data_IF_954152309518
#
_entry.id   IF_954152309518
#
_cell.length_a   1.000
_cell.length_b   1.000
_cell.length_c   1.000
_cell.angle_alpha   90.00
_cell.angle_beta   90.00
_cell.angle_gamma   90.00
#
_symmetry.space_group_name_H-M   'P 1'
#
loop_
_entity.id
_entity.type
_entity.pdbx_description
1 polymer ?
#
# COMPACT_ATOMS: atom_id res chain seq x y z
N UNK A 1 -14.26 10.58 -3.99
CA UNK A 1 -12.97 11.24 -2.72
C UNK A 1 -12.63 10.41 -2.02
N UNK A 2 -13.22 9.52 -1.50
CA UNK A 2 -12.44 8.20 -0.79
C UNK A 2 -11.16 7.69 -1.43
N UNK A 3 -11.36 7.52 -2.44
CA UNK A 3 -9.54 6.70 -3.65
C UNK A 3 -8.32 7.81 -3.04
N UNK A 4 -9.17 9.22 -3.88
CA UNK A 4 -7.65 10.24 -3.29
C UNK A 4 -7.34 10.33 -1.86
N UNK A 5 -8.76 10.20 -1.05
CA UNK A 5 -7.80 10.01 0.16
C UNK A 5 -6.84 8.85 0.78
N UNK A 6 -6.82 7.42 0.01
CA UNK A 6 -6.35 6.83 0.42
C UNK A 6 -5.08 6.67 -0.31
N UNK A 7 -5.06 7.18 -1.50
CA UNK A 7 -3.84 6.83 -2.26
C UNK A 7 -3.48 8.15 -1.47
N UNK A 8 -3.08 9.42 -1.51
CA UNK A 8 -2.68 9.96 -0.08
C UNK A 8 -2.21 9.77 1.11
N UNK A 9 -3.03 8.95 1.75
CA UNK A 9 -2.50 8.55 2.89
C UNK A 9 -1.59 6.84 2.77
N UNK A 10 -1.33 6.13 1.52
CA UNK A 10 -0.71 5.14 1.05
C UNK A 10 0.79 6.00 0.68
N UNK A 11 0.66 6.82 -0.09
CA UNK A 11 1.58 7.44 -0.76
C UNK A 11 2.32 8.46 0.19
N UNK A 12 1.95 8.76 1.54
CA UNK A 12 2.34 9.75 2.24
C UNK A 12 3.39 9.11 3.78
N UNK A 13 3.02 7.81 3.13
CA UNK A 13 3.57 6.94 4.14
C UNK A 13 4.25 5.60 3.42
N UNK A 14 4.77 6.17 1.86
CA UNK A 14 5.97 5.75 1.62
C UNK A 14 5.27 3.76 1.36
N UNK A 15 3.90 3.72 1.24
CA UNK A 15 3.00 2.39 1.03
C UNK A 15 2.98 2.53 -0.33
N UNK A 16 3.73 1.19 -0.72
CA UNK A 16 3.61 0.81 -2.77
C UNK A 16 2.28 0.46 -2.56
N UNK A 17 1.77 0.49 -3.52
CA UNK A 17 -0.09 -0.12 -3.73
C UNK A 17 -0.14 -0.50 -5.38
N UNK A 18 -1.11 -0.82 -6.29
CA UNK A 18 -1.29 -0.96 -7.13
C UNK A 18 -2.83 -0.50 -7.27
N UNK A 19 -3.58 0.04 -8.56
CA UNK A 19 -5.25 0.15 -8.85
C UNK A 19 -5.52 -1.09 -9.07
N UNK A 20 -6.92 -1.66 -8.37
CA UNK A 20 -7.47 -2.61 -9.25
C UNK A 20 -8.81 -2.26 -9.64
N UNK A 21 -9.63 -3.07 -10.58
CA UNK A 21 -10.96 -3.00 -10.77
C UNK A 21 -11.77 -4.09 -10.51
N UNK A 22 -13.15 -4.16 -10.71
CA UNK A 22 -13.71 -5.45 -10.37
C UNK A 22 -13.48 -6.25 -11.66
N UNK A 23 -13.13 -6.11 -12.36
CA UNK A 23 -12.48 -7.31 -13.33
C UNK A 23 -11.55 -8.07 -12.68
N UNK A 24 -10.40 -6.96 -11.90
CA UNK A 24 -9.13 -7.92 -11.55
C UNK A 24 -10.18 -8.58 -10.16
N UNK A 25 -11.11 -8.26 -9.48
CA UNK A 25 -11.97 -9.01 -8.26
C UNK A 25 -12.58 -10.41 -9.21
N UNK A 26 -13.63 -10.21 -10.19
CA UNK A 26 -13.96 -11.20 -11.23
C UNK A 26 -12.99 -12.60 -11.59
N UNK A 27 -11.78 -11.96 -11.97
CA UNK A 27 -10.94 -12.87 -12.17
C UNK A 27 -9.64 -13.81 -11.48
N UNK A 28 -10.13 -13.04 -9.97
CA UNK A 28 -9.39 -13.76 -9.24
C UNK A 28 -7.82 -13.37 -8.98
N UNK A 29 -7.63 -12.30 -9.89
CA UNK A 29 -6.13 -11.42 -9.59
C UNK A 29 -5.97 -11.09 -8.83
N UNK A 30 -6.71 -10.36 -7.80
CA UNK A 30 -6.02 -9.66 -6.97
C UNK A 30 -5.80 -10.66 -5.65
N UNK A 31 -6.02 -12.00 -5.94
CA UNK A 31 -4.93 -12.83 -4.70
C UNK A 31 -3.62 -12.79 -4.80
N UNK A 32 -2.94 -12.33 -5.92
CA UNK A 32 -1.82 -11.96 -5.68
C UNK A 32 -1.28 -10.67 -4.42
N UNK A 33 -2.66 -9.90 -4.19
CA UNK A 33 -2.01 -9.06 -3.00
C UNK A 33 -2.55 -9.55 -1.64
N UNK A 34 -1.82 -9.00 -0.77
CA UNK A 34 -1.98 -9.49 0.97
C UNK A 34 -3.33 -8.68 1.76
N UNK A 35 -3.67 -7.87 0.67
CA UNK A 35 -4.46 -6.54 1.38
C UNK A 35 -5.02 -5.44 -0.28
N UNK A 36 -6.79 -5.76 -0.20
CA UNK A 36 -7.08 -5.01 -1.24
C UNK A 36 -8.04 -3.63 -0.07
N UNK A 37 -8.15 -3.21 -0.74
CA UNK A 37 -8.70 -1.66 0.16
C UNK A 37 -10.28 -0.97 -0.89
N UNK A 38 -10.93 -0.84 -0.29
CA UNK A 38 -12.61 -0.81 -0.82
C UNK A 38 -12.95 0.52 -0.34
N UNK A 39 -12.31 1.52 -1.00
CA UNK A 39 -12.62 3.09 -0.52
C UNK A 39 -14.04 3.47 -0.89
N UNK A 40 -14.89 2.87 0.24
CA UNK A 40 -16.22 3.76 0.23
C UNK A 40 -17.02 3.19 -1.61
N UNK A 41 -16.82 2.08 -1.97
CA UNK A 41 -17.45 1.21 -2.81
C UNK A 41 -19.09 0.82 -2.68
N UNK A 42 -19.87 1.70 -2.93
CA UNK A 42 -21.15 1.41 -2.10
C UNK A 42 -21.66 0.66 -3.21
N UNK A 43 -22.04 0.81 -3.98
CA UNK A 43 -22.59 0.09 -5.08
C UNK A 43 -21.16 -1.06 -6.00
N UNK A 44 -22.13 -2.37 -5.39
CA UNK A 44 -21.12 -3.59 -6.32
C UNK A 44 -22.20 -4.52 -7.23
N UNK A 45 -21.41 -5.29 -8.01
CA UNK A 45 -22.12 -6.17 -8.40
C UNK A 45 -21.95 -7.69 -7.10
N UNK A 46 -23.07 -8.79 -7.91
CA UNK A 46 -23.33 -9.80 -6.64
C UNK A 46 -21.92 -10.69 -7.42
N UNK A 47 -21.42 -10.53 -8.58
CA UNK A 47 -19.92 -11.38 -8.66
C UNK A 47 -18.78 -10.60 -8.12
N UNK A 48 -18.84 -9.43 -7.85
CA UNK A 48 -17.62 -8.95 -7.12
C UNK A 48 -17.88 -9.07 -5.98
N UNK A 49 -19.16 -9.11 -5.06
CA UNK A 49 -18.91 -8.95 -3.48
C UNK A 49 -18.65 -10.65 -3.84
N UNK A 50 -19.37 -11.76 -4.23
CA UNK A 50 -18.70 -13.29 -4.17
C UNK A 50 -17.55 -13.52 -4.43
N UNK A 51 -16.17 -12.61 -5.44
CA UNK A 51 -15.20 -12.69 -5.81
C UNK A 51 -14.03 -12.07 -4.67
N UNK A 52 -14.67 -10.94 -3.89
CA UNK A 52 -14.32 -10.45 -2.34
C UNK A 52 -14.53 -11.63 -1.05
N UNK A 53 -15.07 -12.33 -1.18
CA UNK A 53 -15.75 -13.17 -0.23
C UNK A 53 -14.60 -14.29 -0.51
N UNK A 54 -14.81 -14.97 -1.54
CA UNK A 54 -13.36 -16.08 -2.28
C UNK A 54 -12.01 -15.21 -1.39
N UNK A 55 -11.99 -14.25 -1.94
CA UNK A 55 -10.33 -13.49 -1.53
C UNK A 55 -10.60 -13.82 -0.17
N UNK A 56 -11.17 -13.11 0.45
CA UNK A 56 -10.87 -12.92 2.10
C UNK A 56 -10.92 -14.59 2.84
N UNK A 57 -11.53 -14.88 2.25
CA UNK A 57 -12.11 -16.78 2.88
C UNK A 57 -10.38 -17.67 2.64
N UNK A 58 -9.71 -17.25 1.60
CA UNK A 58 -9.02 -17.97 0.90
C UNK A 58 -7.34 -17.09 1.52
N UNK A 59 -7.61 -16.34 2.24
CA UNK A 59 -6.82 -15.50 3.03
C UNK A 59 -6.19 -14.40 3.13
N UNK A 60 -6.98 -13.85 1.88
CA UNK A 60 -6.54 -12.11 1.88
C UNK A 60 -7.14 -11.67 2.47
N UNK A 61 -6.96 -10.07 2.31
CA UNK A 61 -7.49 -8.78 3.77
C UNK A 61 -7.83 -8.22 3.21
N UNK A 62 -8.79 -7.52 3.52
CA UNK A 62 -9.68 -6.17 3.52
C UNK A 62 -9.69 -5.40 4.06
N UNK A 63 -9.25 -3.91 3.85
CA UNK A 63 -9.59 -2.61 4.31
C UNK A 63 -11.54 -1.96 4.03
N UNK A 64 -12.42 -1.94 4.03
CA UNK A 64 -13.59 -1.31 3.66
C UNK A 64 -14.39 -0.26 4.37
N UNK A 65 -14.32 0.80 3.58
CA UNK A 65 -15.34 1.86 4.31
C UNK A 65 -16.53 2.66 4.29
N UNK A 66 -17.48 2.71 5.46
CA UNK A 66 -18.61 3.65 5.13
C UNK A 66 -19.77 2.45 4.39
N UNK A 67 -20.43 2.59 3.96
CA UNK A 67 -21.30 1.92 3.01
C UNK A 67 -20.99 0.90 1.65
N UNK A 68 -19.70 0.90 1.85
CA UNK A 68 -19.11 -0.24 1.06
C UNK A 68 -19.94 -1.51 0.83
N UNK A 69 -20.67 -1.81 -0.22
CA UNK A 69 -21.26 -3.15 0.20
C UNK A 69 -22.60 -2.82 -0.15
N UNK A 70 -23.38 -1.84 0.55
CA UNK A 70 -24.84 -1.47 0.85
C UNK A 70 -25.48 -1.74 -0.52
N UNK A 71 -25.28 -1.39 -1.90
CA UNK A 71 -26.27 -1.26 -2.82
C UNK A 71 -25.69 -2.32 -3.61
N UNK A 72 -27.03 -2.58 -4.75
CA UNK A 72 -26.55 -3.30 -6.03
C UNK A 72 -25.76 -2.84 -6.99
N UNK A 73 -26.01 -3.36 -7.85
CA UNK A 73 -25.30 -2.71 -9.48
C UNK A 73 -26.11 -1.75 -9.80
N UNK A 74 -27.38 -1.74 -9.88
CA UNK A 74 -28.61 -0.24 -9.71
C UNK A 74 -28.73 0.50 -8.89
N UNK A 75 -27.84 0.50 -7.88
CA UNK A 75 -27.73 1.28 -6.94
C UNK A 75 -29.05 1.31 -6.06
N UNK A 76 -29.65 0.32 -5.75
CA UNK A 76 -31.14 -0.30 -4.99
C UNK A 76 -30.21 -0.53 -3.45
N UNK A 77 -30.52 -0.18 -2.41
CA UNK A 77 -30.26 -0.39 -1.23
C UNK A 77 -30.27 -1.75 -1.00
N UNK A 78 -29.24 -3.00 -0.63
CA UNK A 78 -29.59 -4.64 -0.59
C UNK A 78 -30.71 -4.39 0.98
N UNK A 79 -31.12 -5.93 0.92
CA UNK A 79 -32.20 -5.78 2.37
C UNK A 79 -31.34 -6.27 3.39
N UNK A 80 -30.01 -6.91 3.01
CA UNK A 80 -28.92 -6.95 3.66
C UNK A 80 -27.47 -6.79 2.84
N UNK A 81 -26.75 -6.37 3.30
CA UNK A 81 -25.51 -5.85 2.55
C UNK A 81 -24.79 -6.65 2.53
N UNK A 82 -24.02 -7.13 0.84
CA UNK A 82 -23.87 -7.71 0.28
C UNK A 82 -22.37 -8.53 0.52
N UNK A 83 -21.34 -7.63 1.91
CA UNK A 83 -20.49 -7.99 2.17
C UNK A 83 -20.65 -7.73 3.99
N UNK A 84 -21.74 -7.78 4.11
CA UNK A 84 -22.01 -7.59 5.80
C UNK A 84 -21.34 -9.14 6.70
N UNK A 85 -21.37 -10.66 6.11
CA UNK A 85 -20.99 -11.09 6.84
C UNK A 85 -19.11 -11.25 6.98
N UNK A 86 -18.51 -10.41 5.86
CA UNK A 86 -17.23 -10.18 6.10
C UNK A 86 -16.60 -9.33 7.05
N UNK A 87 -17.32 -8.20 6.89
CA UNK A 87 -17.13 -7.01 7.46
C UNK A 87 -17.71 -7.28 8.85
N UNK A 88 -18.10 -7.96 9.26
CA UNK A 88 -18.54 -8.64 10.91
C UNK A 88 -19.47 -7.66 11.12
N UNK A 89 -20.56 -7.09 10.13
CA UNK A 89 -22.15 -6.50 10.13
C UNK A 89 -23.06 -7.29 10.69
N UNK A 90 -23.82 -7.46 11.89
CA UNK A 90 -25.01 -8.02 11.64
C UNK A 90 -26.03 -7.37 11.30
N UNK A 91 -26.07 -5.55 11.70
CA UNK A 91 -27.78 -4.91 11.07
C UNK A 91 -26.59 -3.81 10.92
N UNK A 92 -27.89 -2.89 10.25
CA UNK A 92 -27.41 -1.26 10.36
C UNK A 92 -28.68 -0.51 11.05
N UNK A 93 -28.12 0.48 11.57
CA UNK A 93 -28.62 1.42 12.55
C UNK A 93 -29.49 2.32 12.05
N UNK A 94 -28.46 3.11 11.81
CA UNK A 94 -28.57 4.92 11.15
C UNK A 94 -27.23 4.84 10.71
N UNK A 95 -27.22 6.20 9.74
CA UNK A 95 -26.24 6.87 9.56
C UNK A 95 -26.11 8.20 9.80
N UNK A 96 -25.31 8.52 10.65
CA UNK A 96 -24.27 9.74 11.58
C UNK A 96 -23.83 10.88 11.02
N UNK A 97 -24.39 11.57 10.73
CA UNK A 97 -23.70 12.95 10.18
C UNK A 97 -23.17 13.93 11.48
N UNK A 98 -21.38 14.08 10.93
CA UNK A 98 -20.65 15.20 11.87
C UNK A 98 -21.02 16.67 11.29
N UNK A 99 -22.58 17.31 11.87
CA UNK A 99 -22.37 18.63 10.72
C UNK A 99 -21.48 19.65 10.94
N UNK A 100 -21.01 19.85 12.41
CA UNK A 100 -20.26 21.15 12.86
C UNK A 100 -18.73 20.71 12.83
N UNK A 101 -17.59 21.19 11.65
CA UNK A 101 -16.07 21.14 12.47
C UNK A 101 -15.49 21.24 13.34
N UNK A 102 -14.92 20.18 13.86
CA UNK A 102 -14.65 20.15 15.61
C UNK A 102 -15.09 19.55 16.42
N UNK A 103 -16.34 19.05 15.84
CA UNK A 103 -17.15 18.63 16.89
C UNK A 103 -17.60 17.01 16.89
N UNK A 104 -16.49 16.55 16.60
CA UNK A 104 -16.72 14.43 16.04
C UNK A 104 -15.75 13.90 16.31
N UNK A 105 -16.06 13.02 17.17
CA UNK A 105 -14.45 12.48 17.87
C UNK A 105 -14.46 11.03 17.53
N UNK A 106 -13.60 10.15 17.61
CA UNK A 106 -13.62 8.92 17.52
C UNK A 106 -12.79 8.63 18.73
N UNK A 107 -12.79 7.20 19.67
CA UNK A 107 -12.01 7.27 20.61
C UNK A 107 -11.65 5.64 20.42
N UNK A 108 -10.14 5.58 19.96
CA UNK A 108 -9.40 4.19 19.60
C UNK A 108 -9.27 3.43 21.33
N UNK A 109 -9.48 1.85 20.41
CA UNK A 109 -8.95 1.09 21.83
C UNK A 109 -7.66 1.57 22.38
N UNK A 110 -7.41 1.46 23.37
CA UNK A 110 -5.55 1.67 23.82
C UNK A 110 -5.11 0.25 24.25
N UNK A 111 -3.89 0.39 24.03
CA UNK A 111 -3.03 -0.98 23.74
C UNK A 111 -3.30 -1.97 22.64
N UNK A 112 -4.00 -1.65 21.92
CA UNK A 112 -4.34 -1.94 20.03
C UNK A 112 -3.23 -1.92 19.58
N UNK A 113 -2.69 -2.65 18.44
CA UNK A 113 -1.67 -2.52 17.33
C UNK A 113 -2.55 -1.25 16.49
N UNK A 114 -3.58 -0.98 16.22
CA UNK A 114 -4.04 -0.03 15.28
C UNK A 114 -3.71 1.25 15.82
N UNK A 115 -3.90 1.41 17.31
CA UNK A 115 -3.15 2.42 18.21
C UNK A 115 -2.20 2.79 18.41
N UNK A 116 -0.94 1.69 18.44
CA UNK A 116 0.09 2.12 18.08
C UNK A 116 0.61 3.67 17.77
N UNK A 117 1.60 4.13 18.91
CA UNK A 117 2.39 5.06 18.59
C UNK A 117 1.13 6.77 18.77
N UNK A 118 0.20 6.58 19.04
CA UNK A 118 -0.72 7.61 19.44
C UNK A 118 -0.77 8.07 20.36
N UNK A 119 -0.42 9.56 20.67
CA UNK A 119 -0.18 10.03 22.29
C UNK A 119 -1.51 9.96 22.84
N UNK A 120 -2.76 10.08 22.03
CA UNK A 120 -4.26 10.41 22.77
C UNK A 120 -4.76 9.46 21.75
N UNK A 121 -5.93 8.62 22.35
CA UNK A 121 -6.93 7.88 21.70
C UNK A 121 -8.37 8.06 21.43
N UNK A 122 -8.22 9.62 21.46
CA UNK A 122 -9.45 10.84 21.03
C UNK A 122 -8.70 11.30 19.65
N UNK A 123 -8.93 10.37 18.69
CA UNK A 123 -9.25 11.16 17.36
C UNK A 123 -10.32 11.97 16.43
N UNK A 124 -10.10 12.97 15.41
CA UNK A 124 -11.31 13.29 14.80
C UNK A 124 -12.43 12.36 14.47
N UNK A 125 -13.48 12.33 14.15
CA UNK A 125 -13.96 11.15 13.02
C UNK A 125 -14.52 11.67 12.31
N UNK A 126 -15.03 11.75 11.17
CA UNK A 126 -15.26 11.50 9.84
C UNK A 126 -16.43 12.31 9.47
N UNK A 127 -16.99 13.15 8.71
CA UNK A 127 -18.42 13.74 8.50
C UNK A 127 -19.49 12.73 8.83
N UNK A 128 -19.63 11.73 7.76
CA UNK A 128 -20.25 10.47 7.99
C UNK A 128 -20.33 9.23 8.39
N UNK A 129 -20.64 8.52 9.38
CA UNK A 129 -20.74 7.23 10.01
C UNK A 129 -21.92 6.77 9.50
N UNK A 130 -21.43 5.10 9.47
CA UNK A 130 -22.81 4.06 9.53
C UNK A 130 -22.59 3.41 11.08
N UNK A 131 -23.64 3.56 11.81
CA UNK A 131 -24.09 3.21 13.15
C UNK A 131 -24.71 1.52 12.80
N UNK A 132 -23.48 0.70 13.31
CA UNK A 132 -23.55 -0.65 12.63
C UNK A 132 -23.85 -1.78 13.80
N UNK A 133 -24.78 -2.68 14.42
CA UNK A 133 -24.16 -3.60 15.11
C UNK A 133 -23.43 -4.69 14.77
N UNK A 134 -22.26 -4.83 15.46
CA UNK A 134 -21.08 -5.79 14.86
C UNK A 134 -21.68 -7.20 15.10
N UNK A 135 -21.28 -8.38 14.06
CA UNK A 135 -21.71 -9.94 14.70
C UNK A 135 -21.14 -10.24 15.85
N UNK A 136 -21.38 -10.78 16.64
CA UNK A 136 -20.86 -11.66 17.94
C UNK A 136 -19.44 -12.17 18.10
N UNK A 137 -19.32 -12.15 16.33
CA UNK A 137 -17.25 -12.90 16.33
C UNK A 137 -16.72 -11.87 16.14
N UNK A 138 -16.43 -10.59 16.04
CA UNK A 138 -16.42 -9.51 16.01
C UNK A 138 -15.15 -8.66 16.60
N UNK A 139 -14.50 -8.39 16.38
CA UNK A 139 -14.19 -6.96 17.47
C UNK A 139 -14.49 -5.68 17.19
N UNK A 140 -14.85 -4.80 17.74
CA UNK A 140 -14.99 -3.37 17.80
C UNK A 140 -13.26 -3.44 18.40
N UNK A 141 -12.53 -1.98 17.63
CA UNK A 141 -11.14 -1.79 18.03
C UNK A 141 -11.25 0.01 18.38
N UNK A 142 -12.27 0.55 17.85
CA UNK A 142 -13.05 2.39 18.01
C UNK A 142 -14.69 2.26 18.76
N UNK A 143 -14.63 3.60 18.78
CA UNK A 143 -16.02 3.65 19.56
C UNK A 143 -15.96 5.51 18.93
N UNK A 144 -16.99 5.17 17.53
CA UNK A 144 -17.41 6.93 17.43
C UNK A 144 -18.59 7.72 18.44
N UNK A 145 -17.82 8.24 18.89
CA UNK A 145 -18.94 9.04 19.84
C UNK A 145 -20.21 10.48 18.77
N UNK A 146 -21.09 10.00 19.71
CA UNK A 146 -21.98 10.87 19.19
C UNK A 146 -22.28 12.71 19.08
N UNK A 147 -22.70 12.64 17.81
CA UNK A 147 -21.86 14.15 17.50
C UNK A 147 -22.99 15.22 18.90
N UNK A 148 -21.34 16.29 19.16
CA UNK A 148 -21.64 17.28 20.20
C UNK A 148 -22.32 18.49 19.56
N UNK A 149 -23.21 18.81 20.66
CA UNK A 149 -24.07 19.43 20.06
C UNK A 149 -23.39 21.07 20.11
N UNK A 150 -22.31 21.32 19.89
CA UNK A 150 -21.41 22.27 19.81
C UNK A 150 -19.97 22.49 20.05
N UNK A 151 -19.24 23.37 20.24
CA UNK A 151 -18.17 23.46 20.03
C UNK A 151 -18.01 23.89 22.12
N UNK A 152 -16.62 23.29 22.49
CA UNK A 152 -16.48 23.61 24.09
C UNK A 152 -17.40 23.15 25.21
N UNK A 153 -18.23 22.14 24.86
CA UNK A 153 -18.80 21.39 25.33
C UNK A 153 -18.30 20.12 25.80
N UNK A 154 -18.99 19.64 27.00
CA UNK A 154 -18.37 18.04 27.34
C UNK A 154 -18.63 16.91 26.20
N UNK A 155 -17.39 16.47 26.21
CA UNK A 155 -17.39 15.36 25.17
C UNK A 155 -19.00 14.02 25.36
N UNK A 156 -19.52 13.71 24.39
CA UNK A 156 -20.84 12.73 24.86
C UNK A 156 -19.81 11.53 25.19
N UNK A 157 -21.36 10.88 26.37
CA UNK A 157 -20.27 9.68 26.99
C UNK A 157 -20.92 8.28 26.26
N UNK A 158 -22.14 8.77 25.54
CA UNK A 158 -22.27 8.08 24.44
C UNK A 158 -21.47 7.59 23.06
N UNK A 159 -21.80 6.36 22.35
CA UNK A 159 -20.93 6.15 21.23
C UNK A 159 -21.59 5.11 20.25
N UNK A 160 -20.38 4.21 19.25
CA UNK A 160 -20.93 3.27 18.84
C UNK A 160 -20.12 2.75 18.08
N UNK A 161 -19.57 1.73 17.46
CA UNK A 161 -18.71 0.73 16.69
C UNK A 161 -18.50 1.72 15.48
N UNK A 162 -17.37 2.37 15.66
CA UNK A 162 -15.98 3.10 14.83
C UNK A 162 -15.36 2.00 13.60
N UNK A 163 -14.89 1.13 13.98
CA UNK A 163 -13.77 0.21 13.49
C UNK A 163 -14.46 -1.23 14.06
N UNK A 164 -14.41 -2.37 13.13
CA UNK A 164 -14.53 -3.58 13.17
C UNK A 164 -13.91 -4.38 12.42
N UNK A 165 -13.20 -5.57 13.36
CA UNK A 165 -11.97 -6.30 12.80
C UNK A 165 -13.05 -7.82 13.19
N UNK A 166 -13.23 -8.65 11.51
CA UNK A 166 -13.36 -9.97 11.82
C UNK A 166 -12.72 -11.22 10.37
N UNK A 167 -12.58 -11.82 11.29
CA UNK A 167 -12.24 -13.39 10.98
C UNK A 167 -13.44 -13.63 9.81
N UNK A 168 -13.06 -14.27 8.59
CA UNK A 168 -13.53 -14.64 7.51
C UNK A 168 -13.21 -15.92 6.52
N UNK A 169 -13.16 -17.00 7.00
CA UNK A 169 -12.08 -18.29 6.56
C UNK A 169 -10.77 -17.75 7.16
N UNK A 170 -9.62 -18.38 6.48
CA UNK A 170 -8.43 -17.37 6.72
C UNK A 170 -7.68 -16.34 6.69
N UNK A 171 -8.48 -15.29 5.70
CA UNK A 171 -8.41 -13.68 5.89
C UNK A 171 -8.93 -13.03 6.93
N UNK A 172 -8.68 -11.77 6.84
CA UNK A 172 -8.96 -10.51 7.66
C UNK A 172 -9.89 -9.63 6.76
N UNK A 173 -10.74 -8.84 7.20
CA UNK A 173 -11.53 -8.07 7.30
C UNK A 173 -11.40 -6.94 8.36
N UNK A 174 -11.07 -5.32 8.02
CA UNK A 174 -11.01 -4.26 8.56
C UNK A 174 -12.13 -3.54 7.97
N UNK A 175 -13.25 -3.62 9.36
CA UNK A 175 -14.05 -2.59 8.15
C UNK A 175 -14.09 -1.15 9.42
N UNK A 176 -13.97 -0.06 8.23
CA UNK A 176 -13.92 1.19 9.12
C UNK A 176 -15.23 1.75 8.66
N UNK A 177 -16.48 2.26 9.88
CA UNK A 177 -17.78 2.46 10.00
C UNK A 177 -18.35 3.97 8.85
N UNK A 178 -17.21 5.04 8.74
CA UNK A 178 -16.84 6.03 8.54
C UNK A 178 -16.12 6.40 7.28
N UNK A 179 -16.57 7.64 6.39
CA UNK A 179 -16.21 8.32 5.82
C UNK A 179 -14.73 8.98 5.74
N UNK A 180 -13.56 8.16 5.97
CA UNK A 180 -12.49 8.50 6.63
C UNK A 180 -11.51 8.89 4.98
N UNK A 181 -11.95 8.20 4.68
CA UNK A 181 -10.72 8.76 2.81
C UNK A 181 -11.11 10.02 2.19
N UNK A 182 -12.48 10.14 2.50
CA UNK A 182 -13.38 11.55 1.83
C UNK A 182 -12.70 12.41 3.17
N UNK A 183 -13.21 12.33 4.83
CA UNK A 183 -12.19 12.87 5.43
C UNK A 183 -11.01 13.80 5.21
N UNK A 184 -9.99 12.67 4.80
CA UNK A 184 -8.25 12.65 5.25
C UNK A 184 -8.42 13.67 3.66
N UNK A 185 -9.09 13.25 2.52
CA UNK A 185 -8.80 14.28 1.15
C UNK A 185 -9.09 15.85 1.51
N UNK A 186 -10.09 15.61 2.50
CA UNK A 186 -10.62 17.26 2.81
C UNK A 186 -9.44 17.67 4.03
N UNK A 187 -9.03 17.17 4.88
CA UNK A 187 -8.82 18.46 6.03
C UNK A 187 -7.04 17.29 6.19
N UNK A 188 -6.96 16.46 5.36
CA UNK A 188 -5.34 15.70 5.63
C UNK A 188 -5.04 15.68 7.05
N UNK A 189 -5.65 15.05 7.95
CA UNK A 189 -5.72 15.32 9.65
C UNK A 189 -4.58 14.17 9.84
N UNK A 190 -3.02 14.39 10.35
CA UNK A 190 -2.37 13.12 10.33
C UNK A 190 -2.12 12.12 11.19
N UNK A 191 -3.65 12.19 12.43
CA UNK A 191 -3.66 11.19 12.94
C UNK A 191 -4.48 9.88 11.94
N UNK A 192 -4.79 10.34 11.41
CA UNK A 192 -6.14 9.46 9.99
C UNK A 192 -5.24 8.57 9.38
N UNK A 193 -4.00 9.33 8.64
CA UNK A 193 -2.95 8.55 7.93
C UNK A 193 -2.12 7.64 8.60
N UNK A 194 -1.98 8.16 9.79
CA UNK A 194 -1.32 7.30 10.90
C UNK A 194 -1.96 5.75 11.17
N UNK A 195 -3.28 6.08 11.45
CA UNK A 195 -3.92 4.80 11.50
C UNK A 195 -4.16 3.88 10.39
N UNK A 196 -4.24 4.23 9.02
CA UNK A 196 -4.32 3.68 7.95
C UNK A 196 -3.08 3.07 8.11
N UNK A 197 -2.05 3.70 8.12
CA UNK A 197 -0.45 2.83 8.08
C UNK A 197 -0.23 1.92 9.01
N UNK A 198 -1.12 2.24 10.65
CA UNK A 198 -0.57 1.25 11.23
C UNK A 198 -1.44 -0.73 10.75
N UNK A 199 -2.96 -0.16 10.06
CA UNK A 199 -3.62 -1.03 9.37
C UNK A 199 -2.81 -1.70 8.52
N UNK A 200 -2.63 -0.51 7.55
CA UNK A 200 -1.72 -1.62 6.25
C UNK A 200 -0.86 -1.94 6.45
N UNK A 201 0.29 -2.00 7.39
CA UNK A 201 1.15 -2.69 8.01
C UNK A 201 1.05 -4.29 8.56
N UNK A 202 0.07 -3.81 9.53
CA UNK A 202 0.05 -5.16 10.32
C UNK A 202 -0.88 -6.17 8.98
N UNK A 203 -1.27 -5.59 7.88
CA UNK A 203 -2.77 -6.53 7.05
C UNK A 203 -1.69 -6.81 5.91
N UNK A 204 -0.50 -6.32 5.45
CA UNK A 204 0.15 -6.61 3.96
C UNK A 204 1.61 -6.90 4.41
N UNK A 205 2.75 -6.91 3.55
CA UNK A 205 4.30 -7.16 3.67
C UNK A 205 4.52 -5.74 3.38
N UNK A 206 5.27 -5.42 3.60
CA UNK A 206 6.03 -4.28 3.80
C UNK A 206 7.47 -4.08 2.42
N UNK A 207 6.78 -3.97 1.25
CA UNK A 207 7.71 -3.57 0.48
C UNK A 207 9.07 -2.31 0.39
N UNK A 208 8.62 -1.21 0.73
CA UNK A 208 9.49 -0.10 1.01
C UNK A 208 9.45 0.89 2.45
N UNK A 209 10.32 1.34 2.52
CA UNK A 209 10.08 2.27 3.63
C UNK A 209 11.65 3.01 3.97
N UNK A 210 11.18 4.00 4.15
CA UNK A 210 12.10 5.32 4.15
C UNK A 210 11.85 5.95 5.74
N UNK A 211 13.40 6.96 6.47
CA UNK A 211 13.08 8.04 7.16
C UNK A 211 12.51 8.91 6.75
N UNK A 212 12.37 9.34 5.09
CA UNK A 212 12.43 10.46 4.56
C UNK A 212 10.94 11.46 4.67
N UNK A 213 10.93 12.56 3.96
CA UNK A 213 9.52 13.25 4.26
C UNK A 213 8.38 12.38 3.57
N UNK A 214 7.05 13.01 4.19
CA UNK A 214 6.16 12.46 3.53
C UNK A 214 5.48 13.16 2.36
N UNK A 215 6.74 14.20 2.11
CA UNK A 215 6.23 14.64 0.87
C UNK A 215 7.32 14.30 -0.45
N UNK A 216 7.96 13.35 0.32
CA UNK A 216 8.42 12.64 -0.98
C UNK A 216 7.97 11.24 -0.95
N UNK A 217 7.46 11.21 -2.48
CA UNK A 217 6.37 10.15 -3.14
C UNK A 217 7.92 8.64 -3.86
N UNK A 218 7.51 7.62 -3.40
CA UNK A 218 7.66 6.23 -3.92
C UNK A 218 7.53 5.46 -4.93
N UNK A 219 7.82 5.35 -6.20
CA UNK A 219 7.29 4.54 -7.10
C UNK A 219 8.58 2.96 -7.38
N UNK A 220 8.22 2.15 -6.94
CA UNK A 220 8.45 0.98 -7.36
C UNK A 220 8.25 -0.11 -8.51
N UNK A 221 9.22 -0.53 -9.40
CA UNK A 221 8.74 -0.96 -10.48
C UNK A 221 9.92 -2.71 -10.40
N UNK A 222 9.38 -3.39 -10.71
CA UNK A 222 9.86 -4.74 -11.37
C UNK A 222 10.22 -4.93 -13.12
N UNK A 223 11.20 -5.49 -13.64
CA UNK A 223 11.10 -6.39 -14.72
C UNK A 223 12.23 -7.31 -14.90
N UNK A 224 11.47 -8.80 -15.42
CA UNK A 224 12.12 -9.77 -15.30
C UNK A 224 13.38 -9.60 -16.55
N UNK A 225 14.45 -9.93 -16.32
CA UNK A 225 15.64 -10.11 -17.57
C UNK A 225 15.46 -11.11 -17.83
N UNK A 226 15.41 -11.69 -19.22
CA UNK A 226 15.49 -12.72 -19.79
C UNK A 226 17.38 -12.36 -20.32
N UNK A 227 18.34 -13.90 -19.68
CA UNK A 227 19.52 -13.78 -20.35
C UNK A 227 19.14 -14.13 -22.11
N UNK A 228 19.67 -12.80 -22.95
CA UNK A 228 19.89 -12.71 -24.33
C UNK A 228 20.46 -13.69 -24.87
N UNK A 229 21.56 -14.92 -24.08
CA UNK A 229 21.63 -16.49 -24.37
C UNK A 229 21.08 -17.46 -24.55
N UNK A 230 19.97 -17.46 -23.39
CA UNK A 230 19.03 -18.33 -23.75
C UNK A 230 18.33 -18.30 -25.17
N UNK A 231 18.29 -17.36 -25.60
CA UNK A 231 17.55 -17.07 -26.90
C UNK A 231 17.96 -17.21 -28.13
N UNK A 232 19.25 -17.63 -28.10
CA UNK A 232 20.16 -18.11 -28.80
C UNK A 232 20.21 -20.05 -28.87
N UNK A 233 20.45 -20.20 -28.00
CA UNK A 233 19.48 -21.50 -27.67
C UNK A 233 18.65 -22.30 -28.44
N UNK A 234 17.13 -21.44 -27.80
CA UNK A 234 15.88 -21.45 -28.34
C UNK A 234 15.77 -21.17 -29.94
N UNK A 235 16.36 -20.53 -30.21
CA UNK A 235 16.43 -20.49 -32.07
C UNK A 235 16.82 -21.77 -32.82
N UNK A 236 18.39 -22.07 -31.46
CA UNK A 236 18.78 -23.59 -32.38
C UNK A 236 18.31 -24.86 -32.15
N UNK A 237 17.67 -24.99 -31.56
CA UNK A 237 17.23 -26.49 -31.15
C UNK A 237 15.72 -26.45 -31.99
N UNK A 238 15.19 -25.79 -33.05
CA UNK A 238 14.02 -26.17 -33.67
C UNK A 238 14.52 -26.74 -35.58
N UNK A 239 15.78 -27.38 -35.16
CA UNK A 239 16.24 -28.08 -36.60
C UNK A 239 17.10 -28.96 -36.30
N UNK A 240 16.19 -29.97 -35.53
CA UNK A 240 16.54 -31.37 -35.74
C UNK A 240 15.96 -32.82 -34.89
N UNK A 241 14.86 -32.54 -36.30
CA UNK A 241 14.25 -33.75 -36.58
C UNK A 241 15.24 -35.20 -36.26
N UNK A 242 15.49 -35.81 -35.66
CA UNK A 242 15.94 -37.19 -35.96
C UNK A 242 14.95 -38.19 -35.12
N UNK A 243 14.52 -38.75 -36.11
CA UNK A 243 13.31 -40.12 -35.61
C UNK A 243 14.92 -41.35 -35.07
N UNK A 244 14.09 -41.78 -33.81
CA UNK A 244 14.27 -42.71 -33.72
C UNK A 244 14.02 -43.20 -33.14
N UNK A 245 13.05 -44.41 -33.46
CA UNK A 245 12.44 -46.03 -32.48
C UNK A 245 13.36 -46.27 -32.10
N UNK A 246 13.22 -46.13 -30.26
CA UNK A 246 13.08 -47.20 -29.20
C UNK A 246 12.90 -46.14 -28.32
N UNK A 247 12.18 -46.50 -27.17
CA UNK A 247 11.41 -45.95 -26.39
C UNK A 247 12.73 -46.01 -25.27
N UNK A 248 12.75 -45.17 -24.60
CA UNK A 248 13.27 -44.65 -22.85
C UNK A 248 13.41 -42.84 -22.92
N UNK A 249 12.37 -42.54 -22.19
CA UNK A 249 12.66 -41.61 -21.45
C UNK A 249 13.54 -41.35 -20.27
N UNK A 250 14.42 -40.51 -20.98
CA UNK A 250 16.08 -40.14 -20.45
C UNK A 250 15.05 -38.59 -19.98
N UNK A 251 15.16 -38.31 -18.35
CA UNK A 251 14.81 -37.32 -17.66
C UNK A 251 15.01 -35.89 -18.20
N UNK A 252 13.98 -35.13 -18.44
CA UNK A 252 14.17 -33.73 -18.99
C UNK A 252 14.95 -32.87 -17.41
N UNK A 253 16.21 -32.77 -17.92
CA UNK A 253 16.90 -31.65 -16.94
C UNK A 253 16.67 -30.47 -16.76
N UNK A 254 15.46 -29.80 -15.84
CA UNK A 254 15.15 -28.88 -16.54
C UNK A 254 15.98 -27.36 -16.19
N UNK A 255 16.24 -27.11 -17.27
CA UNK A 255 17.23 -25.74 -17.02
C UNK A 255 16.79 -24.73 -16.12
N UNK A 256 17.59 -24.44 -15.17
CA UNK A 256 17.39 -23.43 -14.18
C UNK A 256 17.32 -22.30 -15.20
N UNK A 257 16.17 -21.46 -15.61
CA UNK A 257 16.25 -20.15 -16.01
C UNK A 257 16.59 -19.52 -14.65
N UNK A 258 17.94 -18.85 -14.86
CA UNK A 258 18.46 -17.93 -13.76
C UNK A 258 16.91 -16.67 -13.56
N UNK A 259 16.09 -16.69 -12.50
CA UNK A 259 15.15 -15.54 -12.50
C UNK A 259 16.09 -14.07 -11.83
N UNK A 260 16.93 -13.69 -13.39
CA UNK A 260 17.21 -11.96 -12.44
C UNK A 260 16.00 -11.53 -12.82
N UNK A 261 16.03 -10.62 -11.91
CA UNK A 261 14.69 -9.43 -11.88
C UNK A 261 15.75 -7.96 -11.86
N UNK A 262 15.33 -6.66 -12.71
CA UNK A 262 16.01 -5.82 -12.55
C UNK A 262 14.30 -5.07 -11.19
N UNK A 263 15.12 -4.32 -10.84
CA UNK A 263 14.13 -3.42 -9.56
C UNK A 263 14.49 -1.20 -10.50
N UNK A 264 13.76 -0.99 -10.32
CA UNK A 264 13.65 0.59 -10.60
C UNK A 264 12.43 1.41 -9.71
N UNK A 265 13.34 2.10 -9.02
CA UNK A 265 12.73 3.07 -8.03
C UNK A 265 13.08 4.00 -8.44
N UNK A 266 11.55 5.12 -8.64
CA UNK A 266 11.52 6.43 -9.36
C UNK A 266 11.26 6.68 -7.62
N UNK A 267 12.21 7.85 -7.28
CA UNK A 267 11.83 8.88 -5.85
C UNK A 267 11.77 10.17 -6.46
N UNK A 268 10.61 11.26 -6.15
CA UNK A 268 10.18 12.22 -6.82
C UNK A 268 10.02 13.45 -5.65
N UNK A 269 10.76 14.14 -4.97
CA UNK A 269 10.71 15.11 -4.17
C UNK A 269 9.86 16.24 -4.50
N UNK A 270 8.57 16.26 -3.38
CA UNK A 270 7.59 17.57 -3.65
C UNK A 270 8.52 18.15 -2.45
N UNK A 271 9.21 18.74 -1.68
CA UNK A 271 9.23 19.42 -0.57
C UNK A 271 9.40 20.72 -1.20
N UNK A 272 8.13 21.71 -1.10
CA UNK A 272 7.68 22.65 -2.13
C UNK A 272 6.17 23.39 -1.76
N UNK A 273 5.85 24.28 -1.46
CA UNK A 273 4.29 24.61 -1.24
C UNK A 273 4.00 23.99 -2.94
N UNK A 274 2.81 23.54 -2.48
CA UNK A 274 2.07 22.98 -3.84
C UNK A 274 1.06 24.11 -4.52
N UNK A 275 1.24 25.40 -4.25
CA UNK A 275 0.48 26.19 -4.97
C UNK A 275 1.48 26.94 -6.04
N UNK A 276 1.37 26.56 -7.15
CA UNK A 276 1.60 27.14 -7.96
C UNK A 276 1.73 28.48 -8.24
N UNK A 277 3.16 29.47 -8.95
CA UNK A 277 4.16 28.65 -9.29
C UNK A 277 5.16 28.27 -8.62
N UNK A 278 5.54 26.64 -8.57
CA UNK A 278 6.09 26.43 -7.26
C UNK A 278 7.85 26.91 -7.93
N UNK A 279 8.49 27.83 -7.02
CA UNK A 279 9.89 28.68 -7.50
C UNK A 279 11.34 27.71 -6.85
N UNK A 280 10.55 27.08 -5.71
CA UNK A 280 12.06 26.05 -5.00
C UNK A 280 11.65 25.00 -4.18
N UNK A 281 12.40 23.85 -5.30
CA UNK A 281 12.20 22.38 -4.16
C UNK A 281 13.81 22.51 -3.42
N UNK A 282 13.12 22.26 -2.21
CA UNK A 282 14.19 22.42 -1.06
C UNK A 282 15.07 20.16 -1.34
N UNK A 283 16.57 20.32 -1.66
CA UNK A 283 16.85 19.45 -1.80
C UNK A 283 17.21 18.29 -0.71
N UNK A 284 16.77 17.42 -0.55
CA UNK A 284 17.09 16.25 0.59
C UNK A 284 18.70 15.98 0.41
N UNK A 285 18.91 15.34 1.50
CA UNK A 285 20.37 14.45 2.12
C UNK A 285 19.65 13.32 2.69
N UNK A 286 21.10 12.45 2.52
CA UNK A 286 21.33 11.31 3.11
C UNK A 286 19.81 10.12 3.38
N UNK A 287 18.77 10.15 2.35
CA UNK A 287 17.78 9.31 2.36
C UNK A 287 17.61 8.15 2.06
N UNK A 288 17.48 7.21 3.49
CA UNK A 288 17.15 6.06 3.89
C UNK A 288 16.67 5.18 3.06
N UNK A 289 16.47 4.13 2.24
CA UNK A 289 15.74 3.54 1.48
C UNK A 289 15.49 2.31 1.82
N UNK A 290 14.65 1.41 2.36
CA UNK A 290 14.81 0.35 2.65
C UNK A 290 14.01 -0.62 1.63
N UNK A 291 14.20 -1.55 0.99
CA UNK A 291 13.25 -2.32 0.43
C UNK A 291 13.40 -3.68 0.59
N UNK A 292 12.58 -4.34 0.42
CA UNK A 292 12.20 -5.93 0.74
C UNK A 292 12.06 -6.68 -0.41
N UNK A 293 12.27 -7.35 -1.67
CA UNK A 293 12.10 -8.29 -2.32
C UNK A 293 11.74 -8.82 -2.67
N UNK A 294 10.83 -9.42 -3.09
CA UNK A 294 9.99 -10.52 -3.32
C UNK A 294 10.35 -11.87 -4.11
N UNK A 295 11.94 -11.16 -4.72
CA UNK A 295 12.34 -13.04 -4.86
C UNK A 295 13.82 -12.85 -3.81
N UNK A 296 14.01 -14.13 -3.26
CA UNK A 296 15.36 -14.47 -2.42
C UNK A 296 16.36 -13.97 -3.83
N UNK A 297 17.11 -13.15 -3.31
CA UNK A 297 18.43 -12.93 -3.54
C UNK A 297 19.15 -13.05 -3.26
N UNK A 298 20.16 -14.09 -4.22
CA UNK A 298 21.78 -14.25 -3.33
C UNK A 298 22.80 -13.55 -3.24
N UNK A 299 23.11 -12.39 -4.49
CA UNK A 299 23.80 -11.71 -4.55
C UNK A 299 23.21 -10.32 -5.42
N UNK A 300 22.77 -8.96 -4.85
CA UNK A 300 22.80 -8.07 -5.64
C UNK A 300 24.58 -7.68 -6.36
N UNK A 301 23.98 -7.13 -8.07
CA UNK A 301 24.46 -7.23 -8.79
C UNK A 301 25.45 -5.44 -8.98
N UNK A 302 24.33 -4.56 -9.01
CA UNK A 302 24.56 -3.04 -8.79
C UNK A 302 23.54 -2.75 -8.28
N UNK A 303 23.27 -1.60 -7.76
CA UNK A 303 22.99 -0.54 -7.06
C UNK A 303 23.60 0.77 -8.11
N UNK A 304 22.29 1.46 -8.88
CA UNK A 304 22.93 2.73 -9.21
C UNK A 304 21.95 3.66 -9.73
N UNK A 305 22.36 4.94 -9.29
CA UNK A 305 21.15 6.10 -10.03
C UNK A 305 21.76 6.42 -11.47
N UNK A 306 20.50 6.64 -12.09
CA UNK A 306 20.77 6.83 -13.13
C UNK A 306 21.10 8.64 -13.71
N UNK A 307 20.30 9.78 -12.50
CA UNK A 307 20.58 11.11 -12.63
C UNK A 307 21.60 11.15 -12.00
N UNK A 308 22.94 11.93 -12.98
CA UNK A 308 23.76 12.20 -12.47
C UNK A 308 24.20 13.29 -11.24
N UNK A 309 23.02 13.33 -10.38
CA UNK A 309 23.47 14.02 -9.05
C UNK A 309 24.50 13.86 -8.06
N UNK A 310 25.41 12.57 -8.49
CA UNK A 310 26.22 12.63 -7.51
C UNK A 310 28.00 13.06 -7.70
N UNK A 311 27.65 13.19 -9.33
CA UNK A 311 29.09 13.68 -9.60
C UNK A 311 29.19 15.13 -9.43
N UNK A 312 28.71 15.97 -8.60
CA UNK A 312 28.47 16.81 -7.99
C UNK A 312 29.30 17.25 -6.39
N UNK A 313 29.24 15.80 -5.86
CA UNK A 313 29.54 15.64 -4.48
C UNK A 313 31.05 15.34 -3.86
N UNK A 314 31.61 14.84 -4.91
CA UNK A 314 33.10 14.19 -5.34
C UNK A 314 33.79 15.27 -5.63
N UNK A 315 34.20 16.12 -5.82
CA UNK A 315 34.57 17.44 -6.76
C UNK A 315 34.76 18.87 -6.02
N UNK A 316 33.78 18.60 -4.91
CA UNK A 316 34.25 20.05 -3.57
C UNK A 316 35.00 19.73 -2.84
N UNK A 317 35.82 18.63 -2.70
CA UNK A 317 37.13 18.18 -1.45
C UNK A 317 38.30 17.57 -2.14
N UNK A 318 39.45 18.77 -2.17
CA UNK A 318 41.20 18.53 -2.46
C UNK A 318 41.32 18.58 -3.61
N UNK A 319 42.08 18.68 -4.04
CA UNK A 319 42.90 18.80 -5.10
C UNK A 319 44.26 17.89 -5.27
N UNK A 320 44.39 17.34 -6.36
CA UNK A 320 45.77 16.84 -6.60
C UNK A 320 45.92 14.89 -6.37
N UNK A 321 45.37 14.27 -7.22
CA UNK A 321 46.32 13.54 -8.00
C UNK A 321 44.93 12.25 -8.57
N UNK A 322 45.80 11.85 -10.01
CA UNK A 322 45.11 10.77 -10.78
C UNK A 322 44.42 9.56 -9.50
N UNK A 323 42.99 9.60 -10.42
CA UNK A 323 42.48 8.16 -9.64
C UNK A 323 41.64 7.88 -11.26
N UNK A 324 41.38 7.07 -12.00
CA UNK A 324 40.86 6.48 -13.18
C UNK A 324 39.28 6.69 -12.69
N UNK A 325 38.95 7.48 -13.88
CA UNK A 325 37.74 7.53 -14.33
C UNK A 325 37.12 6.47 -14.00
N UNK A 326 36.30 5.72 -13.50
CA UNK A 326 35.29 4.61 -13.52
C UNK A 326 34.11 5.51 -13.36
N UNK A 327 33.39 5.90 -14.10
CA UNK A 327 32.29 6.43 -14.10
C UNK A 327 31.14 5.50 -13.89
N UNK A 328 31.04 4.85 -12.50
CA UNK A 328 29.31 4.36 -11.79
C UNK A 328 28.80 4.97 -10.55
N UNK A 329 27.55 5.58 -11.28
CA UNK A 329 26.69 6.66 -10.00
C UNK A 329 26.40 5.04 -9.35
N UNK A 330 27.47 4.33 -8.68
CA UNK A 330 26.97 3.32 -7.82
C UNK A 330 26.29 3.99 -6.39
N UNK A 331 26.07 3.17 -5.61
CA UNK A 331 25.01 3.66 -4.55
C UNK A 331 25.89 2.73 -3.40
N UNK A 332 26.27 2.94 -2.54
CA UNK A 332 26.40 2.33 -1.24
C UNK A 332 25.24 1.46 -1.01
N UNK A 333 24.87 0.34 -0.40
CA UNK A 333 24.10 -0.33 0.30
C UNK A 333 24.58 -1.59 1.03
N UNK A 334 23.71 -2.08 2.08
CA UNK A 334 23.56 -3.19 2.56
C UNK A 334 22.52 -4.09 2.22
N UNK A 335 22.93 -5.85 2.28
CA UNK A 335 21.34 -6.86 2.12
C UNK A 335 22.04 -7.45 3.24
N UNK A 336 20.61 -7.82 3.73
CA UNK A 336 20.44 -8.59 4.70
C UNK A 336 19.73 -9.52 3.90
N UNK A 337 19.76 -11.00 3.78
CA UNK A 337 18.49 -12.04 3.11
C UNK A 337 18.23 -11.20 1.59
N UNK A 338 17.07 -10.75 1.77
CA UNK A 338 15.88 -10.13 0.86
C UNK A 338 15.84 -8.77 0.78
N UNK A 339 16.27 -8.29 2.46
CA UNK A 339 16.72 -6.86 2.67
C UNK A 339 17.30 -6.14 2.16
N UNK A 340 17.32 -4.51 1.01
CA UNK A 340 18.24 -4.05 0.66
C UNK A 340 17.84 -2.79 1.31
N UNK A 341 19.14 -2.21 2.16
CA UNK A 341 19.14 -0.77 2.65
C UNK A 341 20.07 0.11 1.60
N UNK A 342 19.82 1.22 0.85
CA UNK A 342 20.21 1.66 0.39
C UNK A 342 20.09 3.72 1.08
N UNK A 343 21.35 4.09 0.92
CA UNK A 343 22.02 5.45 1.44
C UNK A 343 21.84 6.29 -0.05
N UNK A 344 20.48 7.23 -0.69
CA UNK A 344 20.82 8.10 -1.22
C UNK A 344 21.35 9.29 -0.95
N UNK A 345 22.36 9.92 -1.41
CA UNK A 345 22.98 10.61 -0.63
C UNK A 345 22.54 12.07 -0.82
N UNK A 346 22.10 12.45 -2.10
CA UNK A 346 20.79 14.05 -2.46
C UNK A 346 20.09 13.61 -3.66
N UNK A 347 18.79 14.08 -3.46
CA UNK A 347 17.85 13.95 -4.11
C UNK A 347 17.53 15.44 -4.73
N UNK A 348 17.46 16.15 -5.72
CA UNK A 348 16.63 17.26 -6.24
C UNK A 348 15.04 17.27 -6.17
N UNK A 349 15.01 17.24 -7.48
CA UNK A 349 13.55 17.04 -7.59
C UNK A 349 13.07 15.77 -8.27
N UNK A 350 13.81 14.75 -8.38
CA UNK A 350 13.88 12.99 -9.09
C UNK A 350 14.93 12.52 -9.33
N UNK A 351 15.07 10.98 -8.96
CA UNK A 351 16.24 10.65 -8.80
C UNK A 351 15.54 8.71 -9.12
N UNK A 352 16.21 8.55 -9.62
CA UNK A 352 15.97 6.67 -10.53
C UNK A 352 17.52 5.90 -10.00
N UNK A 353 16.86 4.80 -9.39
CA UNK A 353 17.46 3.71 -8.67
C UNK A 353 17.01 2.43 -9.59
N UNK A 354 18.40 2.16 -10.15
CA UNK A 354 18.28 0.68 -10.59
C UNK A 354 18.96 -0.44 -9.62
N UNK A 355 18.24 -1.28 -9.43
CA UNK A 355 19.09 -2.51 -8.66
C UNK A 355 18.51 -3.82 -9.60
N UNK A 356 19.87 -4.49 -9.80
CA UNK A 356 20.00 -5.48 -10.82
C UNK A 356 20.43 -6.58 -10.25
#
# INVERSE_FOLDING_TARGET
RAFMGFYEMLARSHIQFDIVDEYNVKNGSISKYDLVILPTCGCIFDETAEGIKNYVQSGGNIISTYDTGFYTQKGQYAKRGLLWDVQGIEEYQDTIEYTISGTGYQCLKKDHWCSESFDSMLIPSPTLAVKAVPSSKAEVVSTYLEPMRGRYVALPSEGYPGMIINQYGKGCSFYIAGTIGEYYCEKSHPALRRLVENIVRKLSSRVLSSDTLCSVEFVLRSQEIENVHALEERGKDKCRSIVNSEGESKGEESCKCSNNKRYILHVINMTGDMKRPVEKIAPLFDVSVTLNLDIKASAIKKISAATGTLDTVINAGNGSNNIKNDCGNNLAFIQTDNEIKIAIPRIEEYEVIVIE
#
